data_IF_014327212260
#
_entry.id   IF_014327212260
#
_cell.length_a   1.000
_cell.length_b   1.000
_cell.length_c   1.000
_cell.angle_alpha   90.00
_cell.angle_beta   90.00
_cell.angle_gamma   90.00
#
_symmetry.space_group_name_H-M   'P 1'
#
loop_
_entity.id
_entity.type
_entity.pdbx_description
1 polymer ?
#
# COMPACT_ATOMS: atom_id res chain seq x y z
N UNK A 1 -5.33 -15.81 -40.24
CA UNK A 1 -4.58 -15.72 -38.84
C UNK A 1 -3.35 -15.85 -39.14
N UNK A 2 -2.11 -15.66 -38.34
CA UNK A 2 -0.74 -15.33 -38.92
C UNK A 2 0.11 -16.38 -37.73
N UNK A 3 -1.13 -17.15 -36.79
CA UNK A 3 -0.73 -18.06 -35.97
C UNK A 3 -0.93 -19.18 -36.57
N UNK A 4 0.47 -19.73 -37.01
CA UNK A 4 0.56 -20.84 -37.24
C UNK A 4 1.82 -21.40 -36.71
N UNK A 5 1.07 -22.76 -35.44
CA UNK A 5 2.33 -23.44 -34.53
C UNK A 5 2.72 -24.76 -35.15
N UNK A 6 2.70 -24.96 -36.43
CA UNK A 6 3.33 -25.88 -36.97
C UNK A 6 4.26 -25.38 -38.04
N UNK A 7 3.91 -24.39 -38.59
CA UNK A 7 4.83 -23.60 -39.72
C UNK A 7 6.05 -23.09 -39.09
N UNK A 8 5.56 -22.18 -38.02
CA UNK A 8 6.25 -20.77 -37.43
C UNK A 8 5.82 -21.05 -35.48
N UNK A 9 6.48 -21.75 -35.25
CA UNK A 9 6.68 -22.18 -33.64
C UNK A 9 7.06 -20.67 -33.07
N UNK A 10 8.14 -20.53 -33.39
CA UNK A 10 8.63 -19.22 -33.10
C UNK A 10 7.97 -17.99 -33.24
N UNK A 11 7.02 -17.46 -34.17
CA UNK A 11 6.79 -16.58 -34.55
C UNK A 11 4.99 -16.61 -33.42
N UNK A 12 4.33 -17.44 -33.62
CA UNK A 12 3.02 -18.11 -32.86
C UNK A 12 3.61 -17.60 -31.35
N UNK A 13 4.60 -18.23 -30.92
CA UNK A 13 4.92 -18.28 -29.61
C UNK A 13 5.48 -17.01 -29.15
N UNK A 14 5.74 -15.97 -29.67
CA UNK A 14 6.25 -14.74 -29.47
C UNK A 14 4.53 -14.02 -29.54
N UNK A 15 4.21 -14.28 -30.13
CA UNK A 15 2.95 -13.63 -30.29
C UNK A 15 1.83 -14.00 -28.93
N UNK A 16 1.97 -14.93 -28.57
CA UNK A 16 0.84 -15.52 -27.35
C UNK A 16 1.98 -14.98 -26.38
N UNK A 17 3.18 -15.07 -25.93
CA UNK A 17 4.12 -13.76 -25.10
C UNK A 17 3.75 -12.85 -25.13
N UNK A 18 3.55 -11.86 -26.19
CA UNK A 18 3.12 -10.38 -26.22
C UNK A 18 1.25 -10.47 -25.67
N UNK A 19 0.73 -11.37 -26.05
CA UNK A 19 -0.73 -11.77 -25.73
C UNK A 19 -0.90 -11.44 -24.08
N UNK A 20 -0.15 -12.13 -23.27
CA UNK A 20 0.32 -12.91 -22.15
C UNK A 20 0.27 -11.48 -21.17
N UNK A 21 1.66 -11.11 -22.25
CA UNK A 21 2.53 -10.13 -21.23
C UNK A 21 1.72 -8.44 -21.12
N UNK A 22 0.49 -8.42 -22.35
CA UNK A 22 0.35 -7.35 -22.54
C UNK A 22 -0.68 -7.37 -21.78
N UNK A 23 -1.93 -8.61 -21.03
CA UNK A 23 -3.03 -8.53 -20.38
C UNK A 23 -2.45 -8.46 -18.97
N UNK A 24 -1.04 -9.21 -18.40
CA UNK A 24 -0.97 -9.10 -17.18
C UNK A 24 -0.28 -7.28 -16.81
N UNK A 25 0.19 -6.79 -17.77
CA UNK A 25 0.34 -5.29 -17.54
C UNK A 25 -0.74 -4.58 -17.54
N UNK A 26 -1.25 -5.10 -18.22
CA UNK A 26 -2.65 -4.07 -18.10
C UNK A 26 -3.62 -4.12 -16.89
N UNK A 27 -3.50 -5.44 -16.59
CA UNK A 27 -4.18 -5.66 -15.09
C UNK A 27 -3.79 -5.34 -14.19
N UNK A 28 -2.26 -5.17 -14.02
CA UNK A 28 -1.60 -4.64 -13.35
C UNK A 28 -1.06 -3.26 -13.02
N UNK A 29 -1.56 -2.50 -13.90
CA UNK A 29 -2.20 -1.37 -14.08
C UNK A 29 -3.39 -0.76 -13.71
N UNK A 30 -4.37 -1.14 -14.35
CA UNK A 30 -5.39 -0.79 -14.07
C UNK A 30 -6.04 -1.18 -11.98
N UNK A 31 -5.81 -2.27 -12.17
CA UNK A 31 -5.62 -2.83 -10.60
C UNK A 31 -4.91 -1.80 -9.52
N UNK A 32 -5.56 -1.21 -8.77
CA UNK A 32 -4.69 -0.82 -7.36
C UNK A 32 -4.06 -2.40 -6.49
N UNK A 33 -3.06 -3.32 -7.20
CA UNK A 33 -2.69 -4.11 -6.53
C UNK A 33 -1.55 -3.60 -5.93
N UNK A 34 -0.95 -3.81 -5.05
CA UNK A 34 0.47 -2.88 -4.44
C UNK A 34 1.35 -2.23 -4.21
N UNK A 35 0.59 -1.02 -4.03
CA UNK A 35 0.66 0.32 -4.23
C UNK A 35 1.85 0.15 -4.72
N UNK A 36 1.97 0.32 -6.06
CA UNK A 36 2.39 0.61 -7.16
C UNK A 36 2.07 2.57 -7.64
N UNK A 37 3.11 3.09 -7.58
CA UNK A 37 3.07 4.78 -8.04
C UNK A 37 2.30 5.04 -9.12
N UNK A 38 1.57 5.76 -8.87
CA UNK A 38 0.67 6.56 -10.07
C UNK A 38 1.32 6.42 -11.61
N UNK A 39 2.62 6.89 -12.07
CA UNK A 39 3.43 6.69 -12.93
C UNK A 39 3.26 5.26 -13.26
N UNK A 40 4.07 4.66 -12.07
CA UNK A 40 3.84 3.05 -12.85
C UNK A 40 3.58 2.56 -13.51
N UNK A 41 2.23 2.71 -12.99
CA UNK A 41 0.73 2.28 -12.89
C UNK A 41 0.21 2.43 -15.05
N UNK A 42 0.39 4.20 -14.80
CA UNK A 42 0.22 4.60 -16.30
C UNK A 42 1.45 3.91 -17.23
N UNK A 43 2.56 3.55 -17.00
CA UNK A 43 3.38 3.16 -17.59
C UNK A 43 3.20 1.77 -18.03
N UNK A 44 2.96 0.83 -16.94
CA UNK A 44 1.70 -0.26 -17.51
C UNK A 44 1.17 -0.28 -18.06
N UNK A 45 0.58 0.31 -18.06
CA UNK A 45 -0.93 0.70 -18.96
C UNK A 45 -0.59 0.88 -20.67
N UNK A 46 0.68 1.81 -20.49
CA UNK A 46 1.20 2.16 -21.75
C UNK A 46 1.87 1.15 -22.16
N UNK A 47 2.82 0.23 -21.85
CA UNK A 47 3.25 -0.57 -22.02
C UNK A 47 2.49 -1.66 -22.81
N UNK A 48 1.86 -2.44 -21.67
CA UNK A 48 0.38 -3.19 -22.02
C UNK A 48 -0.20 -2.98 -23.40
N UNK A 49 -0.64 -1.78 -23.65
CA UNK A 49 -1.19 -1.50 -24.80
C UNK A 49 -0.28 -1.71 -26.18
N UNK A 50 1.08 -1.18 -25.92
CA UNK A 50 1.94 -1.78 -26.78
C UNK A 50 1.90 -3.10 -27.10
N UNK A 51 2.20 -4.01 -25.69
CA UNK A 51 2.41 -5.41 -26.41
C UNK A 51 1.52 -5.88 -26.93
N UNK A 52 -0.20 -5.51 -26.08
CA UNK A 52 -1.66 -6.06 -26.91
C UNK A 52 -1.25 -5.54 -27.99
N UNK A 53 -1.49 -4.56 -28.52
CA UNK A 53 -1.09 -4.28 -29.83
C UNK A 53 -0.45 -4.37 -30.96
N UNK A 54 0.80 -4.76 -30.57
CA UNK A 54 1.52 -5.11 -31.30
C UNK A 54 1.67 -6.80 -32.10
N UNK A 55 1.20 -7.20 -30.78
CA UNK A 55 0.33 -8.93 -30.46
C UNK A 55 -0.92 -8.98 -31.48
N UNK A 56 -1.46 -8.33 -31.49
CA UNK A 56 -2.76 -7.82 -32.76
C UNK A 56 -2.51 -7.36 -33.76
N UNK A 57 -1.82 -7.12 -34.22
CA UNK A 57 -0.85 -6.15 -35.48
C UNK A 57 -0.32 -7.31 -35.87
N UNK A 58 0.59 -8.26 -35.12
CA UNK A 58 1.32 -9.05 -35.59
C UNK A 58 0.48 -10.69 -35.96
N UNK A 59 -0.75 -11.13 -34.86
CA UNK A 59 -1.33 -11.93 -35.16
C UNK A 59 -2.57 -12.24 -36.06
N UNK A 60 -2.93 -10.93 -36.23
CA UNK A 60 -4.12 -10.96 -37.09
C UNK A 60 -4.22 -9.74 -38.67
N UNK A 61 -3.20 -8.63 -38.40
CA UNK A 61 -3.31 -7.54 -39.98
C UNK A 61 -2.21 -7.94 -40.84
N UNK A 62 -1.12 -8.55 -39.86
CA UNK A 62 0.33 -8.86 -40.68
C UNK A 62 0.22 -9.44 -41.54
N UNK A 63 0.43 -9.81 -42.80
CA UNK A 63 0.31 -10.69 -44.16
C UNK A 63 1.29 -11.18 -44.30
N UNK A 64 3.01 -10.58 -43.83
CA UNK A 64 3.97 -11.39 -44.02
C UNK A 64 5.38 -10.30 -44.60
N UNK A 65 6.16 -10.66 -44.48
CA UNK A 65 7.43 -9.89 -44.60
C UNK A 65 8.69 -10.15 -43.60
N UNK A 66 9.18 -9.23 -43.46
CA UNK A 66 10.22 -9.18 -41.88
C UNK A 66 9.62 -8.44 -40.38
N UNK A 67 9.64 -9.08 -39.83
CA UNK A 67 9.23 -8.00 -38.36
C UNK A 67 10.46 -8.52 -37.44
N UNK A 68 9.92 -7.44 -35.93
CA UNK A 68 11.49 -7.31 -35.06
C UNK A 68 11.12 -7.78 -34.27
N UNK A 69 11.54 -8.96 -33.77
CA UNK A 69 11.40 -9.86 -32.31
C UNK A 69 12.44 -8.88 -31.32
N UNK A 70 11.59 -8.31 -30.46
CA UNK A 70 12.13 -7.85 -29.25
C UNK A 70 12.23 -8.59 -28.15
N UNK A 71 12.45 -9.81 -27.60
CA UNK A 71 12.83 -10.80 -26.48
C UNK A 71 13.63 -9.98 -25.34
N UNK A 72 13.90 -9.03 -25.56
CA UNK A 72 14.54 -8.21 -24.27
C UNK A 72 13.18 -7.27 -23.79
N UNK A 73 12.31 -6.73 -24.25
CA UNK A 73 11.44 -6.35 -24.10
C UNK A 73 10.17 -6.97 -23.04
N UNK A 74 10.41 -8.39 -23.26
CA UNK A 74 9.40 -9.13 -21.89
C UNK A 74 10.29 -9.07 -20.85
N UNK A 75 11.55 -8.69 -20.44
CA UNK A 75 12.17 -8.51 -19.11
C UNK A 75 11.61 -7.59 -18.54
N UNK A 76 10.85 -6.61 -18.78
CA UNK A 76 10.01 -5.66 -17.82
C UNK A 76 8.87 -6.27 -17.50
N UNK A 77 7.77 -6.90 -18.29
CA UNK A 77 6.81 -7.30 -18.07
C UNK A 77 7.27 -8.71 -16.72
N UNK A 78 7.97 -9.14 -17.11
CA UNK A 78 8.36 -10.56 -16.18
C UNK A 78 8.61 -10.06 -14.84
N UNK A 79 9.94 -8.86 -14.86
CA UNK A 79 10.23 -8.15 -13.74
C UNK A 79 9.11 -7.50 -13.07
N UNK A 80 8.35 -7.14 -13.51
CA UNK A 80 7.10 -6.09 -12.59
C UNK A 80 6.18 -7.47 -11.89
N UNK A 81 5.94 -8.88 -12.98
CA UNK A 81 5.29 -9.54 -12.30
C UNK A 81 5.93 -10.35 -11.24
N UNK A 82 6.62 -10.76 -11.37
CA UNK A 82 8.04 -11.38 -10.43
C UNK A 82 7.76 -10.26 -9.07
N UNK A 83 8.04 -9.26 -9.01
CA UNK A 83 8.11 -7.67 -8.03
C UNK A 83 6.58 -7.85 -7.57
N UNK A 84 5.75 -8.10 -8.07
CA UNK A 84 3.96 -7.89 -8.09
C UNK A 84 3.97 -9.29 -6.35
N UNK A 85 4.51 -10.12 -7.24
CA UNK A 85 4.09 -11.18 -6.24
C UNK A 85 4.97 -11.33 -4.43
N UNK A 86 6.62 -11.54 -5.06
CA UNK A 86 7.32 -11.01 -4.11
C UNK A 86 7.00 -10.03 -2.62
N UNK A 87 6.47 -8.97 -3.25
CA UNK A 87 6.12 -7.95 -2.38
C UNK A 87 4.69 -8.50 -1.70
N UNK A 88 3.82 -9.42 -3.08
CA UNK A 88 2.22 -10.19 -1.31
C UNK A 88 3.38 -10.88 -0.38
N UNK A 89 4.40 -12.06 -1.26
CA UNK A 89 4.88 -12.58 -0.16
C UNK A 89 5.65 -12.07 1.41
N UNK A 90 6.28 -10.94 1.41
CA UNK A 90 6.68 -10.06 1.94
C UNK A 90 5.81 -9.55 3.04
N UNK A 91 4.42 -8.63 2.36
CA UNK A 91 3.81 -8.49 3.44
C UNK A 91 2.63 -9.65 4.40
N UNK A 92 2.41 -10.99 3.73
CA UNK A 92 1.87 -11.82 4.03
C UNK A 92 2.73 -12.31 5.50
N UNK A 93 3.76 -12.88 5.03
CA UNK A 93 5.01 -12.85 5.95
C UNK A 93 5.22 -11.61 7.05
N UNK A 94 5.46 -10.40 7.05
CA UNK A 94 5.43 -9.67 7.93
C UNK A 94 3.76 -9.68 9.16
N UNK A 95 2.44 -9.92 8.36
CA UNK A 95 1.01 -9.85 8.92
C UNK A 95 1.05 -11.10 9.75
N UNK A 96 1.72 -12.51 9.33
CA UNK A 96 1.91 -13.31 10.25
C UNK A 96 2.96 -13.18 11.40
N UNK A 97 4.28 -12.20 10.92
CA UNK A 97 4.76 -11.93 12.36
C UNK A 97 4.22 -10.47 13.36
N UNK A 98 2.99 -10.83 13.53
CA UNK A 98 2.05 -9.94 14.57
C UNK A 98 3.46 -9.51 15.66
N UNK A 99 3.73 -8.56 16.03
CA UNK A 99 5.05 -8.63 17.07
C UNK A 99 4.00 -9.10 18.28
N UNK A 100 4.83 -10.13 18.73
CA UNK A 100 4.51 -11.13 20.14
C UNK A 100 5.16 -9.53 21.21
N UNK A 101 3.72 -9.02 21.74
CA UNK A 101 4.10 -8.04 22.92
C UNK A 101 4.97 -6.19 22.68
N UNK A 102 3.60 -5.82 22.33
CA UNK A 102 3.94 -4.54 22.84
C UNK A 102 4.88 -4.34 24.54
N UNK A 103 6.01 -3.61 24.66
CA UNK A 103 6.54 -3.81 25.88
C UNK A 103 5.20 -3.18 27.01
N UNK A 104 4.66 -3.85 27.60
CA UNK A 104 4.13 -3.68 28.64
C UNK A 104 4.72 -2.25 28.93
N UNK A 105 4.46 -1.27 29.44
CA UNK A 105 4.71 0.23 30.25
C UNK A 105 4.66 -0.36 31.39
N UNK A 106 6.39 -1.21 32.47
CA UNK A 106 6.55 -1.11 33.36
C UNK A 106 5.58 -0.22 34.83
N UNK A 107 4.83 -0.65 35.51
CA UNK A 107 4.56 0.50 36.45
C UNK A 107 5.66 1.55 37.03
N UNK A 108 5.44 2.74 37.05
CA UNK A 108 6.16 3.35 37.52
C UNK A 108 6.88 3.17 38.82
N UNK A 109 7.89 3.24 39.48
CA UNK A 109 8.18 3.33 41.18
C UNK A 109 7.48 4.23 42.00
N UNK A 110 7.00 3.79 42.75
CA UNK A 110 6.12 4.78 43.98
C UNK A 110 7.40 5.08 44.41
N UNK A 111 7.00 6.91 44.37
CA UNK A 111 7.75 7.83 45.33
C UNK A 111 7.72 7.13 46.87
N UNK A 112 8.70 7.21 47.28
CA UNK A 112 9.00 6.76 48.81
C UNK A 112 8.49 8.08 49.38
N UNK A 113 7.66 8.41 50.00
CA UNK A 113 7.28 9.38 50.72
C UNK A 113 7.63 9.18 52.34
N UNK A 114 8.62 10.25 52.60
CA UNK A 114 9.41 10.16 53.61
C UNK A 114 9.08 9.56 54.99
N UNK A 115 10.22 9.18 55.86
CA UNK A 115 10.26 8.75 57.26
C UNK A 115 9.78 9.66 58.37
N UNK A 116 8.73 9.67 58.53
CA UNK A 116 8.45 9.93 59.84
C UNK A 116 9.61 10.07 61.27
N UNK A 117 9.45 10.72 62.25
CA UNK A 117 10.12 10.26 63.47
C UNK A 117 9.72 9.07 64.37
N UNK A 118 10.92 8.83 64.99
CA UNK A 118 10.57 7.78 66.31
C UNK A 118 9.44 8.61 67.31
N UNK A 119 8.30 8.02 67.89
CA UNK A 119 7.97 8.15 69.44
C UNK A 119 6.04 8.02 69.27
N UNK A 120 6.11 7.21 70.36
CA UNK A 120 4.99 6.92 71.38
C UNK A 120 3.70 6.11 71.28
N UNK A 121 3.76 4.85 71.55
CA UNK A 121 2.12 4.18 71.31
C UNK A 121 0.82 4.59 72.02
N UNK A 122 -0.32 4.66 70.96
CA UNK A 122 -1.51 4.64 71.50
C UNK A 122 -2.61 4.27 70.69
N UNK A 123 -3.79 3.50 70.92
CA UNK A 123 -4.40 2.35 70.74
C UNK A 123 -5.59 2.77 69.98
N UNK A 124 -5.63 1.95 68.86
CA UNK A 124 -6.99 1.76 67.93
C UNK A 124 -8.24 1.66 68.60
N UNK A 125 -9.85 2.19 67.83
CA UNK A 125 -10.11 1.49 66.95
C UNK A 125 -10.97 2.34 66.22
N UNK A 126 -11.94 1.29 64.60
CA UNK A 126 -12.80 1.29 64.31
C UNK A 126 -13.11 2.31 63.17
N UNK A 127 -13.66 1.58 62.21
CA UNK A 127 -14.61 1.80 61.01
C UNK A 127 -14.41 2.77 60.05
N UNK A 128 -14.56 1.89 59.15
CA UNK A 128 -14.39 2.04 57.76
C UNK A 128 -15.54 3.31 56.92
N UNK A 129 -14.64 4.28 56.46
CA UNK A 129 -16.06 5.13 55.14
C UNK A 129 -15.88 4.57 53.96
N UNK A 130 -16.96 4.37 53.54
CA UNK A 130 -17.31 3.86 52.70
C UNK A 130 -17.17 4.68 51.18
N UNK A 131 -16.57 4.22 50.11
CA UNK A 131 -16.22 4.52 48.95
C UNK A 131 -17.00 5.44 47.68
N UNK A 132 -16.92 6.57 47.68
CA UNK A 132 -17.49 7.41 47.11
C UNK A 132 -16.98 7.17 45.51
N UNK A 133 -18.40 6.78 44.75
CA UNK A 133 -18.10 6.85 43.24
C UNK A 133 -17.64 7.96 42.27
N UNK A 134 -16.22 7.79 41.72
CA UNK A 134 -15.51 8.83 41.16
C UNK A 134 -16.33 9.75 39.95
N UNK A 135 -16.33 10.77 39.42
CA UNK A 135 -17.15 11.63 38.32
C UNK A 135 -17.05 10.62 36.91
N UNK A 136 -18.07 11.12 36.15
CA UNK A 136 -18.26 10.38 34.64
C UNK A 136 -17.00 11.32 33.88
N UNK A 137 -15.92 10.32 32.93
CA UNK A 137 -15.08 11.18 32.18
C UNK A 137 -16.26 12.06 31.56
N UNK A 138 -15.78 13.21 31.19
CA UNK A 138 -16.22 14.50 30.23
C UNK A 138 -15.99 14.09 29.07
N UNK A 139 -17.00 14.35 28.24
CA UNK A 139 -17.38 14.32 26.78
C UNK A 139 -16.10 14.76 26.00
N UNK A 140 -15.52 13.64 25.03
CA UNK A 140 -14.17 14.42 23.95
C UNK A 140 -13.72 15.82 23.70
N UNK A 141 -12.55 15.87 23.62
CA UNK A 141 -11.89 16.79 23.03
C UNK A 141 -11.94 16.46 21.83
N UNK A 142 -13.09 17.30 20.92
CA UNK A 142 -13.08 17.34 19.44
C UNK A 142 -12.13 18.68 19.34
N UNK A 143 -10.91 18.33 18.25
CA UNK A 143 -9.92 19.14 17.68
C UNK A 143 -10.25 20.42 17.19
N UNK A 144 -10.10 21.74 17.85
CA UNK A 144 -10.48 23.01 17.41
C UNK A 144 -9.96 23.12 15.75
N UNK A 145 -11.08 23.73 15.17
CA UNK A 145 -11.29 23.63 13.66
C UNK A 145 -9.82 24.29 13.17
N UNK A 146 -9.67 24.29 11.52
CA UNK A 146 -8.43 24.79 11.02
C UNK A 146 -9.07 26.17 10.82
N UNK A 147 -8.33 27.06 10.58
CA UNK A 147 -8.28 28.64 10.36
C UNK A 147 -8.90 28.23 8.84
N UNK A 148 -10.07 29.51 8.31
CA UNK A 148 -10.93 29.35 7.40
C UNK A 148 -9.85 30.19 6.41
N UNK A 149 -10.22 29.82 4.43
CA UNK A 149 -9.21 30.77 3.97
C UNK A 149 -9.51 31.53 3.65
N UNK A 150 -8.61 33.08 3.42
CA UNK A 150 -8.61 34.69 3.13
C UNK A 150 -9.58 34.27 1.40
N UNK A 151 -10.39 35.45 1.42
CA UNK A 151 -11.09 35.80 0.19
C UNK A 151 -9.64 36.83 -0.21
N UNK A 152 -9.23 36.49 -1.75
CA UNK A 152 -8.48 36.68 -2.84
C UNK A 152 -8.66 38.37 -2.76
N UNK A 153 -8.33 39.01 -3.22
CA UNK A 153 -8.64 40.60 -3.72
C UNK A 153 -9.26 40.67 -5.53
N UNK A 154 -10.46 41.32 -5.49
CA UNK A 154 -10.79 41.04 -6.90
C UNK A 154 -9.19 42.17 -7.87
N UNK A 155 -9.79 41.70 -9.38
CA UNK A 155 -8.99 41.90 -10.52
C UNK A 155 -9.09 43.09 -10.87
N UNK A 156 -8.49 44.51 -10.89
CA UNK A 156 -8.68 45.59 -11.29
C UNK A 156 -8.68 45.56 -12.83
N UNK A 157 -9.95 46.25 -13.15
CA UNK A 157 -10.66 46.55 -14.36
C UNK A 157 -9.55 47.70 -15.06
N UNK A 158 -8.25 47.59 -15.59
CA UNK A 158 -7.92 48.70 -16.41
C UNK A 158 -8.71 48.44 -18.02
N UNK A 159 -9.26 49.97 -17.97
CA UNK A 159 -9.80 50.59 -19.30
C UNK A 159 -8.47 50.64 -20.34
#
# INVERSE_FOLDING_TARGET
>A
MNLDFSAEPLFSWYVVLLFISGAAMLILGVVNAGGLSKGWRAFNVIAGLGFMGYGIYLGFIFQGGSYLIFFKAFILPVMVVVNFFRSRSHRKAMAAQKPMGAPQPMPAPYPMAGQPPMGAPAPQPMGAPQSMPAPYPMAGQQPMGAPAPQPAPAPERTV
#
